data_IF_505489303200
#
_entry.id   IF_505489303200
#
_cell.length_a   1.000
_cell.length_b   1.000
_cell.length_c   1.000
_cell.angle_alpha   90.00
_cell.angle_beta   90.00
_cell.angle_gamma   90.00
#
_symmetry.space_group_name_H-M   'P 1'
#
loop_
_entity.id
_entity.type
_entity.pdbx_description
1 polymer ?
#
# COMPACT_ATOMS: atom_id res chain seq x y z
N UNK A 1 19.75 0.86 -1.90
CA UNK A 1 19.69 1.33 -3.70
C UNK A 1 18.01 1.75 -3.36
N UNK A 2 17.88 2.58 -4.39
CA UNK A 2 17.22 3.52 -4.56
C UNK A 2 15.97 3.33 -5.70
N UNK A 3 15.60 2.06 -6.45
CA UNK A 3 14.51 2.17 -7.50
C UNK A 3 14.82 0.52 -7.58
N UNK A 4 13.26 0.79 -8.66
CA UNK A 4 13.23 -0.81 -8.44
C UNK A 4 13.94 -1.61 -9.08
N UNK A 5 14.72 -1.10 -9.92
CA UNK A 5 16.11 -2.13 -10.61
C UNK A 5 16.74 -2.72 -9.98
N UNK A 6 17.40 -1.69 -9.21
CA UNK A 6 18.44 -1.63 -7.91
C UNK A 6 17.93 -3.00 -7.15
N UNK A 7 16.53 -2.57 -6.59
CA UNK A 7 15.96 -3.95 -5.89
C UNK A 7 15.89 -5.23 -6.66
N UNK A 8 15.53 -5.36 -7.71
CA UNK A 8 15.09 -6.35 -8.43
C UNK A 8 16.71 -7.01 -8.83
N UNK A 9 17.76 -6.14 -8.68
CA UNK A 9 19.07 -6.91 -9.11
C UNK A 9 19.67 -7.74 -7.78
N UNK A 10 18.86 -7.62 -6.49
CA UNK A 10 19.54 -7.42 -5.24
C UNK A 10 19.82 -9.30 -5.49
N UNK A 11 20.25 -10.08 -4.83
CA UNK A 11 20.62 -11.39 -4.70
C UNK A 11 21.03 -12.07 -3.73
N UNK A 12 21.44 -10.92 -2.69
CA UNK A 12 21.56 -11.59 -1.16
C UNK A 12 21.16 -10.79 -0.43
N UNK A 13 20.45 -11.23 1.21
CA UNK A 13 20.54 -10.12 2.21
C UNK A 13 20.77 -11.21 3.33
N UNK A 14 21.75 -10.58 4.21
CA UNK A 14 22.69 -11.18 5.70
C UNK A 14 22.59 -10.30 6.51
N UNK A 15 22.91 -10.90 7.75
CA UNK A 15 23.99 -9.85 8.59
C UNK A 15 25.29 -9.14 8.33
N UNK A 16 25.63 -10.48 7.40
CA UNK A 16 27.27 -9.79 6.55
C UNK A 16 27.36 -8.22 5.77
N UNK A 17 25.58 -8.49 5.05
CA UNK A 17 25.47 -7.82 3.76
C UNK A 17 23.92 -7.49 4.27
N UNK A 18 23.38 -6.65 4.96
CA UNK A 18 22.03 -6.00 5.15
C UNK A 18 21.55 -5.24 3.71
N UNK A 19 20.53 -5.35 3.47
CA UNK A 19 19.84 -4.47 2.33
C UNK A 19 18.87 -3.59 3.26
N UNK A 20 19.20 -2.21 2.51
CA UNK A 20 18.48 -1.37 2.38
C UNK A 20 18.27 -0.61 1.73
N UNK A 21 16.67 -0.80 1.44
CA UNK A 21 16.32 0.34 0.74
C UNK A 21 15.54 1.63 0.60
N UNK A 22 15.72 2.24 -0.10
CA UNK A 22 15.14 3.88 0.04
C UNK A 22 14.88 4.57 -1.22
N UNK A 23 13.71 4.60 -1.46
CA UNK A 23 12.92 4.62 -2.53
C UNK A 23 12.37 5.91 -3.06
N UNK A 24 12.11 7.15 -1.88
CA UNK A 24 11.70 8.40 -1.78
C UNK A 24 12.51 9.06 -0.69
N UNK A 25 12.45 10.32 -0.62
CA UNK A 25 13.05 11.66 0.20
C UNK A 25 12.05 11.87 1.58
N UNK A 26 10.83 10.91 1.07
CA UNK A 26 9.70 10.89 2.25
C UNK A 26 8.85 9.73 2.30
N UNK A 27 7.84 9.93 2.27
CA UNK A 27 6.39 9.01 2.03
C UNK A 27 6.82 8.36 0.43
N UNK A 28 6.36 7.36 0.17
CA UNK A 28 6.36 6.89 -1.13
C UNK A 28 5.08 7.30 -1.59
N UNK A 29 5.07 7.52 -3.31
CA UNK A 29 3.92 8.11 -3.90
C UNK A 29 2.72 7.38 -4.14
N UNK A 30 1.47 7.56 -3.65
CA UNK A 30 0.54 6.48 -3.67
C UNK A 30 -0.15 6.34 -5.13
N UNK A 31 -0.48 5.42 -5.29
CA UNK A 31 -0.95 4.39 -6.09
C UNK A 31 -2.19 5.18 -7.01
N UNK A 32 -2.96 5.70 -6.53
CA UNK A 32 -3.94 5.83 -7.34
C UNK A 32 -4.41 7.94 -6.54
N UNK A 33 -4.73 8.76 -7.56
CA UNK A 33 -5.56 10.14 -7.43
C UNK A 33 -6.24 10.40 -7.47
N UNK A 34 -7.44 11.35 -6.83
CA UNK A 34 -8.52 11.49 -7.05
C UNK A 34 -8.75 13.21 -6.01
N UNK A 35 -9.96 13.60 -6.24
CA UNK A 35 -9.87 14.62 -5.95
C UNK A 35 -10.25 14.68 -3.85
N UNK A 36 -10.07 15.36 -3.44
CA UNK A 36 -10.13 15.58 -1.56
C UNK A 36 -11.84 15.80 -1.48
N UNK A 37 -11.85 14.98 -0.37
CA UNK A 37 -13.94 15.45 -0.38
C UNK A 37 -13.87 16.52 0.08
N UNK A 38 -15.53 17.19 -0.29
CA UNK A 38 -15.67 17.95 0.15
C UNK A 38 -17.08 18.07 0.55
N UNK A 39 -17.18 19.64 1.61
CA UNK A 39 -18.81 20.08 2.24
C UNK A 39 -19.89 19.49 1.32
N UNK A 40 -20.80 18.35 1.10
CA UNK A 40 -21.95 18.20 0.39
C UNK A 40 -21.03 18.05 -1.44
N UNK A 41 -19.96 17.47 -1.42
CA UNK A 41 -19.22 16.75 -2.41
C UNK A 41 -20.09 15.49 -3.01
N UNK A 42 -20.89 14.78 -2.47
CA UNK A 42 -21.77 13.79 -2.75
C UNK A 42 -23.03 14.37 -3.20
N UNK A 43 -23.48 15.64 -3.16
CA UNK A 43 -24.79 16.07 -3.88
C UNK A 43 -23.93 17.32 -4.78
N UNK A 44 -23.14 17.85 -4.49
CA UNK A 44 -23.10 19.21 -5.49
C UNK A 44 -21.81 19.01 -6.35
N UNK A 45 -21.35 18.05 -6.42
CA UNK A 45 -20.20 17.13 -7.32
C UNK A 45 -20.75 16.10 -8.14
N UNK A 46 -19.90 15.65 -9.70
CA UNK A 46 -20.30 14.48 -10.04
C UNK A 46 -19.27 13.32 -9.35
N UNK A 47 -19.87 12.26 -9.66
CA UNK A 47 -19.17 10.75 -9.29
C UNK A 47 -17.47 10.65 -9.57
N UNK A 48 -17.04 10.62 -8.63
CA UNK A 48 -15.61 10.27 -9.25
C UNK A 48 -14.97 8.96 -9.78
N UNK A 49 -13.98 8.99 -10.56
CA UNK A 49 -13.80 7.92 -10.92
C UNK A 49 -11.91 7.79 -10.33
N UNK A 50 -11.72 6.76 -9.41
CA UNK A 50 -10.11 6.98 -9.17
C UNK A 50 -9.06 6.65 -10.66
N UNK A 51 -7.67 7.11 -10.66
CA UNK A 51 -6.93 7.29 -11.53
C UNK A 51 -5.36 6.91 -10.61
N UNK A 52 -4.98 6.12 -11.84
CA UNK A 52 -3.36 5.93 -11.63
C UNK A 52 -2.84 7.60 -11.49
N UNK A 53 -1.93 7.17 -10.52
CA UNK A 53 -1.30 8.48 -9.90
C UNK A 53 -0.09 9.00 -10.85
N UNK A 54 -0.16 10.16 -11.84
CA UNK A 54 1.08 10.84 -12.76
C UNK A 54 2.40 10.54 -12.16
N UNK A 55 2.00 11.27 -10.79
CA UNK A 55 3.20 11.52 -10.14
C UNK A 55 4.03 10.29 -9.77
N UNK A 56 3.33 9.12 -9.34
CA UNK A 56 4.53 7.59 -9.29
C UNK A 56 5.18 7.28 -10.46
N UNK A 57 6.28 7.51 -10.14
CA UNK A 57 7.35 7.17 -11.23
C UNK A 57 7.25 5.37 -10.94
N UNK A 58 7.21 4.79 -12.26
CA UNK A 58 7.60 3.39 -12.51
C UNK A 58 8.94 2.79 -11.61
N UNK A 59 10.29 3.71 -11.56
CA UNK A 59 11.30 3.43 -10.89
C UNK A 59 10.85 3.45 -9.15
N UNK A 60 9.45 3.64 -8.81
CA UNK A 60 9.22 3.51 -7.73
C UNK A 60 8.81 1.89 -7.64
N UNK A 61 9.09 1.06 -6.42
CA UNK A 61 8.94 -0.02 -6.54
C UNK A 61 6.87 -0.21 -6.23
N UNK A 62 6.93 -1.15 -6.37
CA UNK A 62 5.18 -1.37 -5.31
C UNK A 62 5.54 -1.93 -4.11
N UNK A 63 4.27 -1.92 -3.36
CA UNK A 63 4.69 -2.87 -1.98
C UNK A 63 4.69 -4.21 -2.20
N UNK A 64 3.87 -4.80 -3.11
CA UNK A 64 3.63 -6.42 -3.51
C UNK A 64 5.30 -6.44 -4.18
N UNK A 65 6.06 -5.73 -4.86
CA UNK A 65 7.17 -6.01 -5.47
C UNK A 65 8.21 -5.82 -4.64
N UNK A 66 7.97 -5.08 -3.31
CA UNK A 66 8.85 -5.39 -1.87
C UNK A 66 8.82 -6.36 -1.41
N UNK A 67 7.40 -6.75 -1.07
CA UNK A 67 6.94 -7.62 -0.49
C UNK A 67 7.75 -9.01 -1.28
N UNK A 68 7.48 -9.59 -2.54
CA UNK A 68 8.09 -10.21 -3.36
C UNK A 68 9.43 -10.67 -2.89
N UNK A 69 10.28 -9.64 -3.09
CA UNK A 69 11.52 -9.67 -3.08
C UNK A 69 12.66 -10.01 -1.61
N UNK A 70 11.83 -9.10 -0.70
CA UNK A 70 12.01 -10.04 0.49
C UNK A 70 11.42 -11.12 0.96
N UNK A 71 10.68 -11.38 0.56
CA UNK A 71 10.14 -13.05 0.89
C UNK A 71 11.40 -13.80 -0.22
N UNK A 72 11.73 -13.34 -1.11
CA UNK A 72 12.96 -14.53 -1.78
C UNK A 72 13.63 -14.42 -1.29
N UNK A 73 14.66 -13.20 -0.54
CA UNK A 73 15.79 -12.87 -0.24
C UNK A 73 15.67 -13.38 1.28
N UNK A 74 14.86 -13.45 2.23
CA UNK A 74 14.71 -14.13 3.89
C UNK A 74 14.13 -15.57 3.63
N UNK A 75 13.32 -16.32 2.83
CA UNK A 75 13.05 -17.51 2.61
C UNK A 75 14.09 -18.66 2.64
N UNK A 76 15.65 -18.17 2.09
CA UNK A 76 16.65 -18.48 1.87
C UNK A 76 17.49 -19.27 3.37
N UNK A 77 16.92 -18.73 4.62
CA UNK A 77 17.54 -18.98 5.81
C UNK A 77 16.75 -20.26 6.44
N UNK A 78 17.25 -21.20 6.34
CA UNK A 78 17.00 -22.50 6.81
C UNK A 78 16.22 -22.65 8.36
N UNK A 79 16.61 -21.50 9.22
CA UNK A 79 15.79 -21.13 10.42
C UNK A 79 14.20 -20.38 10.36
N UNK A 80 13.74 -20.06 9.39
CA UNK A 80 12.87 -19.31 8.85
C UNK A 80 12.86 -18.01 8.91
N UNK A 81 11.98 -17.16 8.75
CA UNK A 81 12.13 -15.48 9.45
C UNK A 81 11.15 -14.88 9.48
N UNK A 82 11.19 -13.54 9.74
CA UNK A 82 10.27 -12.85 10.26
C UNK A 82 10.06 -11.52 9.41
N UNK A 83 8.97 -11.10 9.08
CA UNK A 83 8.85 -10.04 7.67
C UNK A 83 7.65 -8.97 8.33
N UNK A 84 7.35 -8.14 8.38
CA UNK A 84 6.12 -7.02 8.49
C UNK A 84 6.61 -6.03 7.25
N UNK A 85 5.04 -6.06 6.60
CA UNK A 85 4.58 -5.20 5.49
C UNK A 85 3.68 -4.08 5.89
N UNK A 86 4.21 -2.85 5.56
CA UNK A 86 3.11 -2.10 6.57
C UNK A 86 2.32 -1.02 5.13
N UNK A 87 1.43 -1.14 4.47
CA UNK A 87 0.39 -0.34 4.09
C UNK A 87 0.16 1.25 4.15
N UNK A 88 1.51 1.62 4.63
CA UNK A 88 0.61 3.27 5.29
C UNK A 88 0.27 3.94 4.91
N UNK A 89 0.08 4.63 3.83
CA UNK A 89 -0.75 5.74 3.57
C UNK A 89 -2.12 5.54 3.23
N UNK A 90 -2.84 4.13 3.54
CA UNK A 90 -4.16 4.30 4.07
C UNK A 90 -4.73 5.12 4.75
N UNK A 91 -3.85 5.19 5.84
CA UNK A 91 -4.11 6.11 6.51
C UNK A 91 -4.10 7.45 6.46
N UNK A 92 -2.93 8.13 5.82
CA UNK A 92 -2.40 9.22 5.63
C UNK A 92 -3.52 9.83 4.86
N UNK A 93 -4.03 9.06 3.58
CA UNK A 93 -5.17 9.38 3.06
C UNK A 93 -6.26 9.57 3.53
N UNK A 94 -6.49 8.63 4.09
CA UNK A 94 -8.18 8.87 5.00
C UNK A 94 -7.64 10.12 6.27
N UNK A 95 -6.40 10.83 6.63
CA UNK A 95 -6.35 11.77 7.24
C UNK A 95 -6.51 13.04 6.61
N UNK A 96 -6.08 12.63 5.09
CA UNK A 96 -6.67 13.79 4.01
C UNK A 96 -7.69 13.98 3.39
N UNK A 97 -8.69 13.24 3.82
CA UNK A 97 -10.02 13.09 3.15
C UNK A 97 -9.98 12.44 2.03
N UNK A 98 -8.89 11.94 1.78
CA UNK A 98 -9.24 11.69 -0.28
C UNK A 98 -9.23 9.80 -0.50
N UNK A 99 -10.67 9.75 -0.90
CA UNK A 99 -11.10 8.56 -0.77
C UNK A 99 -10.14 7.80 -1.60
N UNK A 100 -10.26 8.08 -3.17
CA UNK A 100 -9.03 7.68 -4.05
C UNK A 100 -8.11 6.93 -3.95
N UNK A 101 -7.34 7.91 -2.79
CA UNK A 101 -5.75 7.74 -2.54
C UNK A 101 -5.92 6.83 -1.56
N UNK A 102 -6.90 6.99 -0.64
CA UNK A 102 -7.10 5.43 0.63
C UNK A 102 -7.41 4.33 -0.14
N UNK A 103 -8.10 4.30 -1.19
CA UNK A 103 -9.09 2.79 -1.83
C UNK A 103 -7.61 2.49 -2.48
N UNK A 104 -6.88 3.35 -3.05
CA UNK A 104 -5.71 2.82 -3.66
C UNK A 104 -4.71 2.26 -2.81
N UNK A 105 -4.56 3.26 -1.80
CA UNK A 105 -3.38 2.36 -1.20
C UNK A 105 -4.15 0.86 -0.11
N UNK A 106 -5.45 0.65 -0.26
CA UNK A 106 -5.55 -0.50 0.75
C UNK A 106 -5.56 -1.64 -0.73
N UNK A 107 -5.99 -1.04 -2.00
CA UNK A 107 -5.41 -1.91 -3.01
C UNK A 107 -3.89 -2.87 -3.02
N UNK A 108 -2.59 -1.83 -3.09
CA UNK A 108 -1.74 -1.82 -3.19
C UNK A 108 -0.92 -2.66 -2.05
N UNK A 109 -1.61 -2.94 -0.61
CA UNK A 109 -1.92 -3.49 0.12
C UNK A 109 -2.50 -5.30 0.08
N UNK A 110 -3.46 -4.94 -0.67
CA UNK A 110 -4.15 -5.89 -0.65
C UNK A 110 -3.14 -6.62 -1.82
N UNK A 111 -2.98 -6.31 -3.11
CA UNK A 111 -1.26 -6.93 -3.85
C UNK A 111 -0.51 -7.34 -3.17
N UNK A 112 -0.32 -6.98 -2.13
CA UNK A 112 1.15 -7.82 -0.99
C UNK A 112 0.90 -8.59 -0.49
N UNK A 113 -0.49 -8.81 0.14
CA UNK A 113 -0.93 -9.71 0.90
C UNK A 113 -1.44 -11.34 -0.08
N UNK A 114 -1.70 -10.81 -1.47
CA UNK A 114 -1.75 -11.98 -2.33
C UNK A 114 -0.13 -12.60 -2.42
N UNK A 115 0.71 -11.47 -2.37
CA UNK A 115 2.30 -12.34 -2.62
C UNK A 115 2.67 -13.13 -1.71
N UNK A 116 2.32 -12.23 0.51
CA UNK A 116 2.57 -13.71 1.07
C UNK A 116 1.47 -14.69 0.79
N UNK A 117 0.05 -14.80 0.35
CA UNK A 117 -0.49 -15.91 0.61
C UNK A 117 0.10 -16.87 -0.26
N UNK A 118 0.35 -16.14 -1.54
CA UNK A 118 1.00 -17.28 -2.86
C UNK A 118 2.16 -18.02 -1.97
N UNK A 119 3.07 -17.10 -1.49
CA UNK A 119 4.51 -18.13 -0.65
C UNK A 119 3.66 -19.31 0.25
N UNK A 120 2.83 -18.54 1.00
CA UNK A 120 2.72 -19.42 2.62
C UNK A 120 1.82 -20.43 1.60
N UNK A 121 0.82 -20.49 0.87
CA UNK A 121 0.48 -21.83 0.37
C UNK A 121 1.33 -22.74 -0.09
N UNK A 122 2.67 -22.81 -0.91
CA UNK A 122 3.69 -23.30 -1.26
C UNK A 122 4.59 -23.57 -0.07
N UNK A 123 4.74 -22.51 0.34
CA UNK A 123 5.91 -23.36 1.81
C UNK A 123 5.00 -24.17 2.97
N UNK A 124 3.82 -23.97 3.19
CA UNK A 124 3.10 -24.95 4.14
C UNK A 124 3.11 -24.83 5.62
N UNK A 125 4.56 -24.24 5.98
CA UNK A 125 4.84 -24.02 7.55
C UNK A 125 4.38 -22.30 7.27
N UNK A 126 3.98 -21.58 6.66
CA UNK A 126 3.93 -20.06 7.25
C UNK A 126 2.94 -19.48 7.47
N UNK A 127 2.89 -18.45 8.54
CA UNK A 127 1.61 -17.78 9.11
C UNK A 127 1.74 -16.86 8.57
N UNK A 128 0.62 -16.24 8.32
CA UNK A 128 -0.01 -15.11 7.59
C UNK A 128 -0.55 -14.33 8.40
N UNK A 129 -0.63 -12.76 9.10
CA UNK A 129 -1.13 -11.72 9.36
C UNK A 129 -1.66 -10.95 8.57
N UNK A 130 -2.72 -10.44 8.70
CA UNK A 130 -3.60 -9.00 8.14
C UNK A 130 -4.32 -8.21 9.24
N UNK A 131 -3.99 -7.14 9.64
CA UNK A 131 -4.54 -6.43 10.77
C UNK A 131 -4.41 -5.40 10.31
N UNK A 132 -5.07 -4.35 10.96
CA UNK A 132 -5.06 -2.92 11.25
C UNK A 132 -4.49 -2.43 12.50
N UNK A 133 -3.69 -1.43 12.32
CA UNK A 133 -3.38 -1.22 13.88
C UNK A 133 -4.45 -0.48 14.63
N UNK A 134 -5.24 0.37 14.38
CA UNK A 134 -6.34 1.22 15.09
C UNK A 134 -7.37 1.57 13.43
N UNK A 135 -8.81 1.79 14.16
CA UNK A 135 -9.74 2.05 13.07
C UNK A 135 -9.63 4.03 12.56
N UNK A 136 -10.36 4.34 11.84
CA UNK A 136 -10.39 5.35 11.31
C UNK A 136 -11.74 6.31 10.97
N UNK A 137 -11.81 7.64 10.36
CA UNK A 137 -12.65 8.59 10.06
C UNK A 137 -13.77 7.91 8.93
N UNK A 138 -13.45 7.36 8.23
CA UNK A 138 -14.17 7.29 6.75
C UNK A 138 -15.19 6.38 6.93
N UNK A 139 -16.38 6.51 6.24
CA UNK A 139 -17.70 5.86 6.63
C UNK A 139 -18.44 6.07 5.10
N UNK A 140 -18.73 4.95 4.50
CA UNK A 140 -20.01 4.95 4.20
C UNK A 140 -21.26 4.83 4.04
N UNK A 141 -22.26 6.03 3.51
CA UNK A 141 -22.94 6.96 3.37
C UNK A 141 -24.50 6.87 2.33
N UNK A 142 -25.59 6.92 2.51
CA UNK A 142 -26.44 6.91 1.28
C UNK A 142 -25.92 8.39 0.28
N UNK A 143 -25.78 8.01 -1.19
CA UNK A 143 -25.46 8.76 -1.75
C UNK A 143 -26.40 10.30 -1.83
N UNK A 144 -27.44 10.43 -1.36
CA UNK A 144 -28.29 11.55 -1.41
C UNK A 144 -28.27 11.91 0.03
N UNK A 145 -27.66 11.64 1.54
CA UNK A 145 -27.37 12.07 2.30
C UNK A 145 -26.41 13.28 2.87
N UNK A 146 -27.06 14.58 3.15
CA UNK A 146 -26.59 16.21 3.77
C UNK A 146 -25.79 15.70 4.96
N UNK A 147 -24.52 15.18 4.71
CA UNK A 147 -23.60 14.68 6.12
C UNK A 147 -22.91 15.76 6.58
N UNK A 148 -22.58 16.04 7.91
CA UNK A 148 -22.16 17.74 8.44
C UNK A 148 -20.91 16.98 8.03
N UNK A 149 -20.17 16.57 7.93
CA UNK A 149 -18.59 15.52 7.53
C UNK A 149 -18.52 15.95 5.64
N UNK A 150 -17.11 15.84 5.53
CA UNK A 150 -16.43 15.49 4.13
C UNK A 150 -16.84 14.67 2.98
N UNK A 151 -17.64 14.93 2.26
CA UNK A 151 -18.11 13.88 1.18
C UNK A 151 -17.35 14.04 0.15
N UNK A 152 -17.52 12.52 -0.57
CA UNK A 152 -17.45 12.38 -2.57
C UNK A 152 -17.96 11.08 -2.87
N UNK A 153 -18.39 11.68 -3.77
CA UNK A 153 -19.07 10.13 -4.43
C UNK A 153 -18.28 9.72 -5.36
#
# INVERSE_FOLDING_TARGET
MTDAASLAAATEASQDKPLLGLFADGNMPVRWEGPKASYHGNIDKPPVTCTPNPKRDASVPTLAQMTEKAIDLLSRNEKGFFLQVEGASIDKQDHAANPCGQIGETVDLDEAVQKALEFARKDGNTLVIVTADHAHASQIIPADSKAPGLTEL
#
